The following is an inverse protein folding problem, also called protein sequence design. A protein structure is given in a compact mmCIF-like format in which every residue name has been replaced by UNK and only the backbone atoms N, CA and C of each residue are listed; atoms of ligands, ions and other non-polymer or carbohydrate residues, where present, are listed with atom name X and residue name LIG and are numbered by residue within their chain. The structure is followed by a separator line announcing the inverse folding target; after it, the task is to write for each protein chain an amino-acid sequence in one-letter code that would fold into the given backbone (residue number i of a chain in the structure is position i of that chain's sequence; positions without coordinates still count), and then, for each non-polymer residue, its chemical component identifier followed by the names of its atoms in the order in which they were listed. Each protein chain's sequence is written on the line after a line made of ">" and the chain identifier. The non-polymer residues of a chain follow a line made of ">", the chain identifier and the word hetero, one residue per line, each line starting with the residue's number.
data_IF_795571203880
#
_entry.id   IF_795571203880
#
_cell.length_a   1.000
_cell.length_b   1.000
_cell.length_c   1.000
_cell.angle_alpha   90.00
_cell.angle_beta   90.00
_cell.angle_gamma   90.00
#
_symmetry.space_group_name_H-M   'P 1'
#
loop_
_entity.id
_entity.type
_entity.pdbx_description
1 polymer ?
#
# COMPACT_ATOMS: atom_id res chain seq x y z
N UNK A 1 5.68 76.49 38.07
CA UNK A 1 5.14 75.72 36.66
C UNK A 1 5.32 74.34 36.49
N UNK A 2 4.02 73.57 36.50
CA UNK A 2 4.27 71.99 35.84
C UNK A 2 4.45 71.87 35.27
N UNK A 3 4.94 71.23 33.90
CA UNK A 3 5.09 71.13 32.51
C UNK A 3 4.63 69.55 32.30
N UNK A 4 2.88 68.84 32.76
CA UNK A 4 3.23 67.64 32.11
C UNK A 4 3.49 66.94 31.11
N UNK A 5 4.31 66.25 31.22
CA UNK A 5 5.26 65.28 30.40
C UNK A 5 4.17 64.12 30.25
N UNK A 6 3.29 64.44 28.87
CA UNK A 6 2.69 63.30 28.48
C UNK A 6 3.82 62.39 27.73
N UNK A 7 3.52 61.14 28.60
CA UNK A 7 4.55 59.68 28.27
C UNK A 7 3.73 59.11 27.16
N UNK A 8 3.93 59.19 25.99
CA UNK A 8 3.11 58.14 25.07
C UNK A 8 3.77 56.28 24.96
N UNK A 9 2.74 55.50 25.86
CA UNK A 9 2.91 54.29 25.38
C UNK A 9 2.73 53.89 24.38
N UNK A 10 3.87 53.36 23.54
CA UNK A 10 3.36 52.87 22.26
C UNK A 10 3.52 51.63 22.63
N UNK A 11 2.16 51.03 22.90
CA UNK A 11 1.96 49.13 23.01
C UNK A 11 2.49 48.68 21.41
N UNK A 12 3.31 48.17 20.97
CA UNK A 12 3.53 47.06 20.26
C UNK A 12 2.99 45.60 19.99
N UNK A 13 1.79 45.87 19.15
CA UNK A 13 1.48 44.95 19.26
C UNK A 13 2.00 43.75 18.37
N UNK A 14 2.91 42.94 19.13
CA UNK A 14 3.23 41.68 18.44
C UNK A 14 2.30 40.83 17.68
N UNK A 15 2.19 40.95 16.64
CA UNK A 15 1.09 39.74 15.66
C UNK A 15 1.94 38.42 15.09
N UNK A 16 2.17 37.89 16.52
CA UNK A 16 2.49 36.10 16.09
C UNK A 16 1.61 35.69 15.04
N UNK A 17 2.48 36.06 13.76
CA UNK A 17 2.34 34.97 12.44
C UNK A 17 2.35 33.36 13.24
N UNK A 18 1.21 32.74 13.56
CA UNK A 18 1.83 31.19 13.77
C UNK A 18 1.25 30.56 12.42
N UNK A 19 2.43 30.20 11.64
CA UNK A 19 2.89 29.09 10.47
C UNK A 19 2.40 27.80 11.28
N UNK A 20 0.74 27.61 11.11
CA UNK A 20 0.37 26.55 11.33
C UNK A 20 0.64 24.75 9.86
N UNK A 21 2.30 24.64 9.98
CA UNK A 21 2.41 23.41 9.51
C UNK A 21 1.49 22.64 9.04
N UNK A 22 0.05 23.08 8.44
CA UNK A 22 -0.46 21.90 8.33
C UNK A 22 0.56 20.62 7.90
N UNK A 23 0.55 19.52 8.46
CA UNK A 23 1.08 18.47 7.90
C UNK A 23 -0.24 17.26 7.20
N UNK A 24 -0.05 17.97 5.75
CA UNK A 24 -1.01 17.24 5.06
C UNK A 24 -0.43 15.64 5.40
N UNK A 25 -0.74 14.94 5.79
CA UNK A 25 -1.34 13.55 5.67
C UNK A 25 -1.64 13.43 4.08
N UNK A 26 -0.66 13.03 3.23
CA UNK A 26 -0.74 12.46 2.22
C UNK A 26 -1.58 11.68 2.19
N UNK A 27 -3.32 11.58 1.77
CA UNK A 27 -3.92 10.65 1.71
C UNK A 27 -3.01 9.25 1.31
N UNK A 28 -2.86 8.24 1.78
CA UNK A 28 -2.09 7.54 1.22
C UNK A 28 -2.76 6.21 -0.06
N UNK A 29 -2.43 6.60 -1.12
CA UNK A 29 -2.83 5.71 -2.01
C UNK A 29 -3.40 4.37 -1.82
N UNK A 30 -4.45 4.33 -2.10
CA UNK A 30 -5.07 2.45 -1.56
C UNK A 30 -3.71 1.40 -2.27
N UNK A 31 -2.98 0.82 -1.10
CA UNK A 31 -2.02 0.17 -1.86
C UNK A 31 -2.81 -0.92 -3.10
N UNK A 32 -1.96 -1.04 -4.35
CA UNK A 32 -2.43 -1.35 -5.43
C UNK A 32 -2.68 -3.08 -5.35
N UNK A 33 -2.15 -3.61 -4.29
CA UNK A 33 -2.57 -4.99 -4.19
C UNK A 33 -2.96 -5.20 -2.93
N UNK A 34 -4.23 -6.27 -2.86
CA UNK A 34 -4.35 -6.65 -1.64
C UNK A 34 -4.13 -8.31 -1.40
N UNK A 35 -4.30 -8.66 -0.29
CA UNK A 35 -4.55 -10.40 0.37
C UNK A 35 -5.44 -10.50 0.79
N UNK A 36 -6.40 -11.52 0.87
CA UNK A 36 -7.37 -11.77 1.67
C UNK A 36 -6.66 -13.14 2.13
N UNK A 37 -6.92 -13.34 3.28
CA UNK A 37 -6.85 -14.68 3.88
C UNK A 37 -8.17 -15.77 3.99
N UNK A 38 -8.60 -16.59 3.81
CA UNK A 38 -9.67 -17.48 3.79
C UNK A 38 -9.50 -19.26 4.11
N UNK A 39 -9.98 -19.82 4.87
CA UNK A 39 -9.79 -21.20 5.48
C UNK A 39 -9.84 -21.68 3.88
N UNK A 40 -8.92 -22.82 4.05
CA UNK A 40 -8.94 -23.92 2.54
C UNK A 40 -8.50 -25.68 3.69
N UNK A 41 -9.41 -25.98 4.22
CA UNK A 41 -9.35 -27.14 5.09
C UNK A 41 -8.33 -26.85 6.34
N UNK A 42 -7.41 -27.34 6.94
CA UNK A 42 -7.05 -26.93 8.15
C UNK A 42 -5.69 -25.84 7.13
N UNK A 43 -5.18 -25.50 6.48
CA UNK A 43 -4.60 -24.49 5.76
C UNK A 43 -5.56 -22.95 5.43
N UNK A 44 -4.56 -21.78 5.29
CA UNK A 44 -4.83 -21.05 5.02
C UNK A 44 -4.99 -20.25 3.41
N UNK A 45 -5.67 -19.86 2.50
CA UNK A 45 -5.83 -19.78 1.55
C UNK A 45 -5.52 -18.12 1.41
N UNK A 46 -4.60 -17.89 0.81
CA UNK A 46 -4.19 -16.14 0.47
C UNK A 46 -4.70 -16.46 -1.16
N UNK A 47 -5.33 -15.03 -1.18
CA UNK A 47 -5.97 -14.66 -2.41
C UNK A 47 -5.31 -13.10 -2.93
N UNK A 48 -4.68 -12.91 -3.99
CA UNK A 48 -4.12 -11.37 -4.26
C UNK A 48 -5.13 -11.15 -5.34
N UNK A 49 -5.16 -9.80 -4.83
CA UNK A 49 -6.08 -8.50 -6.30
C UNK A 49 -5.29 -7.43 -6.24
N UNK A 50 -5.94 -6.97 -7.09
CA UNK A 50 -5.30 -5.85 -7.83
C UNK A 50 -6.18 -4.97 -7.81
N UNK A 51 -6.21 -4.01 -7.63
CA UNK A 51 -6.85 -2.78 -8.09
C UNK A 51 -7.30 -3.06 -9.21
N UNK A 52 -8.37 -1.67 -9.74
CA UNK A 52 -9.15 -2.09 -10.70
C UNK A 52 -8.06 -1.31 -11.66
N UNK A 53 -7.93 -2.03 -12.77
CA UNK A 53 -6.97 -1.14 -14.47
C UNK A 53 -6.24 -2.08 -14.25
N UNK A 54 -5.72 -2.63 -12.93
CA UNK A 54 -4.46 -3.32 -13.06
C UNK A 54 -4.56 -4.49 -12.92
N UNK A 55 -3.44 -5.24 -13.94
CA UNK A 55 -3.21 -6.79 -14.06
C UNK A 55 -1.91 -7.51 -13.60
N UNK A 56 -2.08 -8.15 -12.74
CA UNK A 56 -0.65 -9.16 -12.02
C UNK A 56 -0.06 -9.87 -13.50
N UNK A 57 1.01 -9.84 -13.45
CA UNK A 57 2.38 -10.33 -14.25
C UNK A 57 2.74 -11.77 -13.70
N UNK A 58 2.05 -13.11 -14.84
CA UNK A 58 1.73 -14.10 -14.26
C UNK A 58 3.38 -14.58 -14.73
N UNK A 59 4.29 -14.36 -15.66
CA UNK A 59 5.13 -14.55 -15.71
C UNK A 59 6.58 -14.57 -14.75
N UNK A 60 5.95 -13.42 -14.12
CA UNK A 60 6.90 -13.22 -12.88
C UNK A 60 6.23 -13.69 -11.33
N UNK A 61 5.36 -15.09 -11.05
CA UNK A 61 4.57 -14.58 -9.72
C UNK A 61 5.13 -14.22 -8.47
N UNK A 62 3.72 -13.55 -8.43
CA UNK A 62 3.96 -12.55 -7.50
C UNK A 62 4.46 -13.63 -5.86
N UNK A 63 5.30 -12.98 -5.05
CA UNK A 63 5.97 -13.21 -4.02
C UNK A 63 5.56 -12.52 -2.40
N UNK A 64 5.16 -13.34 -1.27
CA UNK A 64 4.94 -12.70 -0.25
C UNK A 64 6.18 -13.24 1.14
N UNK A 65 6.81 -12.49 1.31
CA UNK A 65 7.76 -12.87 2.10
C UNK A 65 7.36 -13.14 3.70
N UNK A 66 7.19 -13.69 4.20
CA UNK A 66 6.82 -13.66 6.03
C UNK A 66 8.12 -13.79 6.94
N UNK A 67 7.77 -13.38 7.83
CA UNK A 67 8.26 -13.61 8.86
C UNK A 67 8.80 -14.70 8.86
N UNK A 68 10.27 -14.99 9.53
CA UNK A 68 11.33 -15.78 9.25
C UNK A 68 11.54 -16.45 8.68
N UNK A 69 11.54 -15.73 7.15
CA UNK A 69 12.26 -16.39 5.86
C UNK A 69 11.27 -16.73 4.67
N UNK A 70 10.49 -17.31 5.33
CA UNK A 70 9.09 -18.03 4.61
C UNK A 70 8.69 -17.36 3.04
N UNK A 71 8.91 -18.21 2.10
CA UNK A 71 8.53 -17.09 0.65
C UNK A 71 7.01 -18.02 -0.14
N UNK A 72 6.20 -17.29 0.05
CA UNK A 72 4.79 -17.89 -0.65
C UNK A 72 4.91 -17.55 -1.80
N UNK A 73 5.16 -18.30 -3.27
CA UNK A 73 4.42 -17.34 -4.75
C UNK A 73 3.33 -18.14 -4.46
N UNK A 74 2.45 -16.65 -5.66
CA UNK A 74 1.30 -17.02 -5.86
C UNK A 74 1.28 -17.58 -7.24
N UNK A 75 1.04 -18.69 -7.57
CA UNK A 75 1.20 -19.28 -8.82
C UNK A 75 -0.21 -20.06 -9.30
N UNK A 76 -1.19 -20.31 -8.23
CA UNK A 76 -2.07 -20.79 -8.69
C UNK A 76 -3.56 -19.83 -9.14
N UNK A 77 -3.81 -20.25 -10.26
CA UNK A 77 -5.29 -19.37 -11.09
C UNK A 77 -5.04 -19.31 -12.34
N UNK A 78 -6.12 -18.83 -13.02
CA UNK A 78 -6.14 -18.75 -14.38
C UNK A 78 -5.30 -17.82 -14.97
N UNK A 79 -4.53 -18.33 -16.00
CA UNK A 79 -3.90 -17.08 -16.72
C UNK A 79 -4.64 -17.02 -18.23
N UNK A 80 -4.03 -15.82 -18.62
CA UNK A 80 -4.47 -15.25 -19.80
C UNK A 80 -4.11 -16.08 -21.47
N UNK A 81 -4.58 -16.23 -22.30
CA UNK A 81 -4.01 -17.15 -23.40
C UNK A 81 -2.24 -16.70 -23.51
N UNK A 82 -1.82 -15.84 -23.50
CA UNK A 82 -0.62 -15.41 -23.73
C UNK A 82 0.22 -16.12 -22.76
N UNK A 83 -0.08 -16.67 -21.72
CA UNK A 83 0.12 -16.96 -20.05
C UNK A 83 0.85 -15.65 -19.39
N UNK A 84 0.77 -14.09 -19.99
CA UNK A 84 1.43 -13.01 -19.71
C UNK A 84 0.92 -12.74 -18.11
N UNK A 85 -0.25 -13.07 -18.40
CA UNK A 85 -0.73 -12.70 -17.17
C UNK A 85 -1.93 -13.35 -16.00
N UNK A 86 -2.49 -13.20 -14.77
CA UNK A 86 -3.36 -13.75 -14.19
C UNK A 86 -5.00 -13.35 -14.85
N UNK A 87 -5.79 -13.80 -15.44
CA UNK A 87 -6.97 -13.68 -15.24
C UNK A 87 -8.01 -13.69 -14.48
N UNK A 88 -7.48 -14.83 -13.48
CA UNK A 88 -8.28 -14.57 -12.49
C UNK A 88 -7.18 -14.56 -11.13
N UNK A 89 -7.29 -13.32 -10.16
CA UNK A 89 -6.93 -13.11 -8.93
C UNK A 89 -6.00 -14.99 -8.59
N UNK A 90 -5.06 -14.22 -8.21
CA UNK A 90 -4.33 -15.89 -7.73
C UNK A 90 -3.79 -15.95 -6.98
N UNK A 91 -3.62 -17.55 -6.30
CA UNK A 91 -3.39 -17.44 -4.49
C UNK A 91 -2.43 -18.40 -4.51
N UNK A 92 -2.37 -18.35 -3.31
CA UNK A 92 -0.96 -19.57 -2.50
C UNK A 92 -1.70 -19.63 -1.54
N UNK A 93 -1.39 -21.22 -1.07
CA UNK A 93 -1.88 -22.10 0.39
C UNK A 93 -0.45 -21.61 1.57
N UNK A 94 -1.11 -21.47 2.63
CA UNK A 94 0.11 -21.23 3.71
C UNK A 94 -0.90 -22.63 4.35
N UNK A 95 0.39 -22.97 5.36
CA UNK A 95 -0.04 -24.40 6.29
C UNK A 95 -0.48 -23.69 7.18
N UNK A 96 -1.78 -24.37 7.77
CA UNK A 96 -2.33 -24.23 8.76
C UNK A 96 -3.45 -22.92 9.09
N UNK A 97 -4.19 -22.68 9.80
CA UNK A 97 -4.73 -21.64 10.18
C UNK A 97 -4.21 -20.09 10.39
N UNK A 98 -4.14 -18.98 9.88
CA UNK A 98 -3.52 -17.54 9.63
C UNK A 98 -5.16 -16.88 9.69
N UNK A 99 -5.60 -16.16 10.64
CA UNK A 99 -6.35 -15.15 10.81
C UNK A 99 -6.09 -13.80 10.12
N UNK A 100 -4.46 -13.76 10.22
CA UNK A 100 -3.74 -12.43 9.89
C UNK A 100 -2.67 -13.08 9.48
N UNK A 101 -2.20 -12.28 8.26
CA UNK A 101 -0.40 -12.30 7.95
C UNK A 101 -0.24 -11.48 7.58
N UNK A 102 1.14 -11.29 8.00
CA UNK A 102 2.20 -10.16 7.56
C UNK A 102 3.36 -10.73 7.15
N UNK A 103 4.02 -9.40 6.28
CA UNK A 103 4.76 -9.76 5.36
C UNK A 103 4.93 -8.69 4.29
N UNK A 104 5.83 -9.08 2.97
CA UNK A 104 6.23 -7.95 2.00
C UNK A 104 5.85 -8.83 1.10
N UNK A 105 4.96 -8.32 0.21
CA UNK A 105 4.49 -8.41 -0.88
C UNK A 105 4.84 -8.03 -2.25
N UNK A 106 5.91 -8.55 -3.20
CA UNK A 106 6.84 -8.20 -4.44
C UNK A 106 5.71 -9.15 -5.29
N UNK A 107 5.55 -8.22 -6.45
CA UNK A 107 4.76 -8.56 -7.59
C UNK A 107 5.37 -7.48 -8.50
N UNK A 108 4.83 -7.56 -10.38
CA UNK A 108 5.45 -7.17 -11.05
C UNK A 108 3.47 -6.67 -11.49
N UNK A 109 3.05 -5.68 -11.70
CA UNK A 109 1.75 -5.02 -11.77
C UNK A 109 2.03 -3.96 -13.36
N UNK A 110 0.75 -4.48 -14.45
CA UNK A 110 1.11 -3.49 -15.13
C UNK A 110 -0.12 -2.83 -15.64
N UNK A 111 -0.71 -1.86 -15.68
CA UNK A 111 -1.36 -1.10 -16.82
C UNK A 111 -2.63 -1.70 -17.25
N UNK A 112 -3.87 -1.86 -17.70
CA UNK A 112 -4.80 -2.28 -18.78
C UNK A 112 -4.51 -2.08 -19.84
N UNK A 113 -3.95 -0.30 -20.15
CA UNK A 113 -4.03 0.58 -21.68
C UNK A 113 -2.69 0.66 -21.39
N UNK A 114 -1.43 -0.22 -20.67
CA UNK A 114 -0.39 0.30 -21.10
C UNK A 114 0.40 -1.30 -20.91
N UNK A 115 1.13 -1.28 -22.15
CA UNK A 115 2.02 -2.59 -21.62
C UNK A 115 3.29 -2.42 -21.14
N UNK A 116 3.67 -1.39 -20.04
CA UNK A 116 4.57 -1.36 -19.27
C UNK A 116 4.07 -1.58 -18.02
N UNK A 117 5.12 -2.79 -17.49
CA UNK A 117 4.82 -3.42 -15.84
C UNK A 117 5.94 -2.79 -15.28
N UNK A 118 5.58 -2.63 -13.96
CA UNK A 118 6.19 -2.52 -12.89
C UNK A 118 6.65 -2.92 -11.87
N UNK A 119 7.72 -3.37 -11.09
CA UNK A 119 7.72 -3.75 -9.37
C UNK A 119 7.24 -3.07 -8.61
N UNK A 120 6.41 -3.79 -8.02
CA UNK A 120 5.93 -3.00 -6.64
C UNK A 120 6.28 -3.97 -5.35
N UNK A 121 6.11 -3.41 -4.25
CA UNK A 121 6.48 -3.82 -2.70
C UNK A 121 5.50 -2.97 -2.14
N UNK A 122 4.65 -4.10 -1.55
CA UNK A 122 3.69 -3.42 -0.60
C UNK A 122 3.91 -4.70 1.40
N UNK A 123 3.74 -3.75 2.30
CA UNK A 123 3.77 -4.58 3.48
C UNK A 123 2.37 -4.80 3.76
N UNK A 124 1.73 -6.08 3.95
CA UNK A 124 0.40 -6.42 4.09
C UNK A 124 0.19 -7.20 5.96
#
# INVERSE_FOLDING_TARGET
>A
MIGSVRRSVWTMTLVALGFAAACRHSATDPAPLRVTATPSGPDTRLTLRAEAGLKINARLPPALELGGGTILRFRTGLRTADSAYFAEPPSAVLPGWHARVHGTLRASVCRDDEQVCRAVRVEI
#
